data_IF_008255721834
#
_entry.id   IF_008255721834
#
_cell.length_a   1.000
_cell.length_b   1.000
_cell.length_c   1.000
_cell.angle_alpha   90.00
_cell.angle_beta   90.00
_cell.angle_gamma   90.00
#
_symmetry.space_group_name_H-M   'P 1'
#
loop_
_entity.id
_entity.type
_entity.pdbx_description
1 polymer ?
#
# COMPACT_ATOMS: atom_id res chain seq x y z
N UNK A 1 -8.66 7.52 16.14
CA UNK A 1 -7.29 8.15 15.40
C UNK A 1 -7.91 9.03 13.98
N UNK A 2 -7.27 9.58 13.83
CA UNK A 2 -7.33 10.50 12.86
C UNK A 2 -7.05 9.66 11.68
N UNK A 3 -8.03 9.78 10.73
CA UNK A 3 -7.96 9.00 9.72
C UNK A 3 -6.37 9.52 8.74
N UNK A 4 -5.51 8.83 9.17
CA UNK A 4 -4.26 9.64 8.09
C UNK A 4 -4.29 9.50 6.31
N UNK A 5 -4.31 10.64 5.83
CA UNK A 5 -4.58 10.54 4.44
C UNK A 5 -3.74 9.82 3.89
N UNK A 6 -4.31 8.91 3.05
CA UNK A 6 -3.34 8.20 2.26
C UNK A 6 -2.47 8.26 1.45
N UNK A 7 -2.38 9.55 0.59
CA UNK A 7 -1.31 10.15 0.55
C UNK A 7 0.12 10.29 1.44
N UNK A 8 0.43 10.67 2.43
CA UNK A 8 1.21 10.86 3.59
C UNK A 8 1.40 9.29 3.54
N UNK A 9 0.54 8.27 3.79
CA UNK A 9 0.86 7.12 3.51
C UNK A 9 2.24 6.59 2.35
N UNK A 10 1.39 6.89 1.29
CA UNK A 10 2.63 6.59 0.50
C UNK A 10 4.14 7.00 0.19
N UNK A 11 3.71 8.75 0.26
CA UNK A 11 5.18 9.31 0.28
C UNK A 11 5.87 9.15 1.61
N UNK A 12 5.12 9.32 2.94
CA UNK A 12 6.24 9.20 4.27
C UNK A 12 6.36 7.52 4.67
N UNK A 13 6.06 6.83 4.08
CA UNK A 13 5.82 5.23 4.65
C UNK A 13 6.98 4.55 3.48
N UNK A 14 6.08 4.33 2.18
CA UNK A 14 6.40 3.52 1.12
C UNK A 14 7.52 4.33 0.27
N UNK A 15 7.57 5.40 0.13
CA UNK A 15 8.94 5.68 -0.63
C UNK A 15 9.66 6.24 -0.09
N UNK A 16 9.58 7.37 1.22
CA UNK A 16 10.65 7.11 1.89
C UNK A 16 11.30 5.87 2.72
N UNK A 17 10.74 4.44 2.40
CA UNK A 17 11.87 3.98 2.76
C UNK A 17 12.23 3.07 1.58
N UNK A 18 12.04 3.39 0.00
CA UNK A 18 12.76 2.47 -0.56
C UNK A 18 13.32 3.10 -1.55
N UNK A 19 13.18 4.97 -0.98
CA UNK A 19 14.14 6.08 -1.95
C UNK A 19 15.80 5.16 -1.92
N UNK A 20 16.09 5.85 -3.13
CA UNK A 20 17.53 5.38 -3.53
C UNK A 20 18.56 7.14 -3.30
N UNK A 21 17.68 8.14 -3.87
CA UNK A 21 18.07 9.25 -3.57
C UNK A 21 17.61 10.23 -2.39
N UNK A 22 17.79 11.18 -1.57
CA UNK A 22 17.42 12.07 -1.06
C UNK A 22 15.81 12.86 -1.76
N UNK A 23 14.80 12.73 -0.97
CA UNK A 23 13.28 13.63 -1.48
C UNK A 23 12.93 14.16 -0.31
N UNK A 24 11.82 15.60 -0.68
CA UNK A 24 11.42 16.38 0.29
C UNK A 24 10.08 16.16 0.39
N UNK A 25 9.15 16.46 1.29
CA UNK A 25 7.55 16.01 1.43
C UNK A 25 7.07 17.18 2.53
N UNK A 26 6.56 17.38 2.76
CA UNK A 26 6.00 18.72 3.80
C UNK A 26 6.89 19.26 4.54
N UNK A 27 8.12 19.63 4.40
CA UNK A 27 9.32 20.18 4.80
C UNK A 27 10.22 19.24 5.70
N UNK A 28 10.12 18.03 4.90
CA UNK A 28 10.55 16.75 6.02
C UNK A 28 11.37 16.65 4.36
N UNK A 29 12.32 16.11 5.13
CA UNK A 29 14.16 15.44 4.41
C UNK A 29 13.75 14.01 4.15
N UNK A 30 13.72 13.16 3.51
CA UNK A 30 13.35 11.83 3.48
C UNK A 30 15.02 11.10 2.52
N UNK A 31 15.84 10.35 3.88
CA UNK A 31 17.52 9.87 3.11
C UNK A 31 16.91 8.69 2.94
N UNK A 32 17.64 8.21 1.90
CA UNK A 32 17.72 6.42 1.96
C UNK A 32 18.41 5.68 2.60
N UNK A 33 17.97 4.17 3.14
CA UNK A 33 18.54 3.22 3.85
C UNK A 33 19.19 2.53 3.19
N UNK A 34 19.80 1.52 3.82
CA UNK A 34 19.47 -0.11 3.35
C UNK A 34 18.27 -0.90 3.35
N UNK A 35 17.68 -1.56 2.37
CA UNK A 35 16.63 -2.00 2.51
C UNK A 35 16.91 -3.87 2.09
N UNK A 36 15.88 -4.50 3.18
CA UNK A 36 15.84 -5.97 3.13
C UNK A 36 14.85 -5.95 2.64
N UNK A 37 14.80 -7.42 1.65
CA UNK A 37 13.31 -7.75 1.64
C UNK A 37 13.33 -9.00 1.91
N UNK A 38 12.27 -9.18 2.91
CA UNK A 38 11.94 -10.46 3.40
C UNK A 38 11.30 -11.56 1.95
N UNK A 39 11.70 -13.13 2.24
CA UNK A 39 10.57 -13.96 1.60
C UNK A 39 9.20 -13.60 1.85
N UNK A 40 8.92 -13.39 2.89
CA UNK A 40 7.41 -13.41 3.10
C UNK A 40 6.66 -12.54 2.78
N UNK A 41 7.42 -11.61 1.52
CA UNK A 41 6.68 -10.42 1.06
C UNK A 41 5.93 -11.63 -0.38
N UNK A 42 6.21 -12.26 -0.53
CA UNK A 42 5.78 -13.38 -2.09
C UNK A 42 4.22 -13.96 -1.19
N UNK A 43 3.71 -14.41 0.34
CA UNK A 43 2.71 -14.60 0.64
C UNK A 43 1.83 -14.00 -0.22
N UNK A 44 0.92 -14.76 -0.39
CA UNK A 44 -0.76 -14.83 -0.69
C UNK A 44 -1.33 -13.95 0.72
N UNK A 45 -2.56 -13.67 0.48
CA UNK A 45 -3.43 -13.64 1.76
C UNK A 45 -5.01 -13.74 1.48
N UNK A 46 -5.67 -14.04 1.70
CA UNK A 46 -7.31 -14.33 1.84
C UNK A 46 -8.13 -12.78 2.71
N UNK A 47 -9.44 -13.06 1.70
CA UNK A 47 -9.67 -11.33 1.93
C UNK A 47 -11.18 -12.57 2.47
N UNK A 48 -12.19 -13.33 3.15
CA UNK A 48 -13.25 -13.65 3.18
C UNK A 48 -14.76 -12.87 3.15
N UNK A 49 -15.36 -14.04 2.83
CA UNK A 49 -17.02 -12.71 2.90
C UNK A 49 -17.19 -12.71 4.48
N UNK A 50 -18.15 -11.39 4.47
CA UNK A 50 -18.78 -11.49 6.15
C UNK A 50 -17.43 -10.34 6.79
N UNK A 51 -16.24 -10.35 6.82
CA UNK A 51 -15.24 -9.71 7.09
C UNK A 51 -15.50 -8.07 6.83
N UNK A 52 -14.98 -7.47 5.92
CA UNK A 52 -14.68 -6.07 5.33
C UNK A 52 -14.31 -5.26 6.65
N UNK A 53 -13.56 -5.88 7.66
CA UNK A 53 -12.94 -5.42 8.82
C UNK A 53 -11.60 -4.28 8.64
N UNK A 54 -10.85 -4.64 7.43
CA UNK A 54 -9.82 -3.49 6.91
C UNK A 54 -10.23 -2.05 6.14
N UNK A 55 -11.93 -2.68 5.32
CA UNK A 55 -12.25 -1.44 4.62
C UNK A 55 -13.14 -0.44 5.58
N UNK A 56 -11.74 0.41 6.19
CA UNK A 56 -12.35 1.39 7.11
C UNK A 56 -12.33 2.62 5.80
N UNK A 57 -12.95 4.27 6.26
CA UNK A 57 -13.22 5.35 6.00
C UNK A 57 -11.45 6.03 5.66
N UNK A 58 -10.80 5.77 4.56
CA UNK A 58 -9.63 6.39 4.26
C UNK A 58 -9.65 6.77 2.99
N UNK A 59 -8.84 8.47 2.66
CA UNK A 59 -9.20 8.55 1.52
C UNK A 59 -8.41 7.54 0.53
N UNK A 60 -9.46 7.68 -0.75
CA UNK A 60 -8.58 6.70 -1.72
C UNK A 60 -7.89 7.68 -2.74
N UNK A 61 -6.62 7.25 -3.09
CA UNK A 61 -5.77 8.22 -4.05
C UNK A 61 -5.27 7.32 -5.20
N UNK A 62 -5.04 7.92 -6.54
CA UNK A 62 -5.10 7.43 -7.68
C UNK A 62 -4.13 8.09 -8.71
N UNK A 63 -3.07 7.65 -9.30
CA UNK A 63 -2.68 8.29 -10.35
C UNK A 63 -3.74 8.62 -11.74
N UNK A 64 -2.93 9.76 -12.61
CA UNK A 64 -3.94 10.04 -13.64
C UNK A 64 -4.63 9.04 -14.79
N UNK A 65 -3.63 8.14 -15.13
CA UNK A 65 -3.97 7.04 -15.85
C UNK A 65 -4.63 5.73 -15.02
N UNK A 66 -4.47 5.28 -13.76
CA UNK A 66 -5.27 4.89 -13.13
C UNK A 66 -6.77 4.37 -12.96
N UNK A 67 -7.79 3.26 -13.47
CA UNK A 67 -9.10 3.25 -13.25
C UNK A 67 -9.61 3.63 -12.30
N UNK A 68 -10.59 4.22 -12.06
CA UNK A 68 -11.34 5.10 -11.04
C UNK A 68 -12.55 4.93 -10.70
N UNK A 69 -13.08 4.61 -9.83
CA UNK A 69 -14.75 4.78 -9.77
C UNK A 69 -15.67 5.87 -9.97
N UNK A 70 -14.64 6.82 -9.89
CA UNK A 70 -15.79 8.08 -10.64
C UNK A 70 -16.29 9.55 -9.49
N UNK A 71 -15.71 8.93 -8.37
CA UNK A 71 -15.82 10.08 -6.91
C UNK A 71 -14.75 11.06 -6.43
N UNK A 72 -13.47 10.68 -7.46
CA UNK A 72 -12.85 11.20 -7.11
C UNK A 72 -12.47 12.35 -7.30
N UNK A 73 -11.88 13.51 -6.69
CA UNK A 73 -11.63 14.93 -7.16
C UNK A 73 -9.86 15.11 -7.55
N UNK A 74 -9.66 15.58 -8.52
CA UNK A 74 -7.79 15.94 -8.63
C UNK A 74 -7.55 17.01 -7.56
N UNK A 75 -6.69 16.67 -7.08
CA UNK A 75 -5.49 17.56 -6.11
C UNK A 75 -4.10 17.43 -6.44
N UNK A 76 -3.77 18.57 -5.39
CA UNK A 76 -2.15 18.64 -6.06
C UNK A 76 -1.41 18.48 -4.75
N UNK A 77 -0.54 17.65 -4.80
CA UNK A 77 1.02 17.42 -3.65
C UNK A 77 1.65 18.35 -4.18
N UNK A 78 3.01 18.43 -3.02
CA UNK A 78 3.98 18.85 -3.64
C UNK A 78 5.17 18.04 -3.23
N UNK A 79 6.05 17.28 -3.98
CA UNK A 79 7.50 16.31 -3.81
C UNK A 79 8.38 16.94 -4.68
N UNK A 80 9.54 17.37 -3.84
CA UNK A 80 10.56 18.07 -3.94
C UNK A 80 10.14 19.08 -5.24
N UNK A 81 9.30 19.90 -4.16
CA UNK A 81 9.38 21.43 -4.52
C UNK A 81 8.20 21.37 -6.03
N UNK A 82 7.92 20.21 -6.66
CA UNK A 82 6.83 20.40 -7.82
C UNK A 82 5.68 20.04 -7.62
N UNK A 83 5.17 20.91 -8.11
CA UNK A 83 3.06 20.39 -7.65
C UNK A 83 3.04 18.97 -8.33
N UNK A 84 2.47 18.02 -8.21
CA UNK A 84 1.98 16.93 -8.65
C UNK A 84 0.61 16.45 -8.38
N UNK A 85 -0.11 16.19 -9.62
CA UNK A 85 -1.80 16.01 -9.26
C UNK A 85 -1.89 14.83 -9.26
N UNK A 86 -2.72 14.55 -8.42
CA UNK A 86 -3.04 13.31 -7.88
C UNK A 86 -4.99 12.80 -8.42
N UNK A 87 -5.51 12.00 -8.15
CA UNK A 87 -7.48 12.00 -7.97
C UNK A 87 -7.56 10.99 -6.59
N UNK A 88 -8.13 12.13 -5.88
CA UNK A 88 -8.25 11.37 -4.22
C UNK A 88 -10.15 11.63 -3.96
N UNK A 89 -10.85 10.73 -3.58
CA UNK A 89 -11.57 10.47 -2.72
C UNK A 89 -11.80 10.43 -1.47
N UNK A 90 -11.78 11.78 -0.80
CA UNK A 90 -11.68 11.96 0.38
C UNK A 90 -12.62 11.42 1.31
N UNK A 91 -14.43 10.81 0.83
CA UNK A 91 -15.34 10.34 1.19
C UNK A 91 -15.63 11.34 2.61
N UNK A 92 -15.50 12.84 2.15
CA UNK A 92 -16.49 13.42 3.53
C UNK A 92 -17.26 13.54 3.66
N UNK A 93 -18.29 13.29 2.51
CA UNK A 93 -19.85 12.80 2.95
C UNK A 93 -20.15 11.40 3.40
N UNK A 94 -19.62 10.42 3.53
CA UNK A 94 -19.62 9.33 4.46
C UNK A 94 -19.37 9.20 5.99
N UNK A 95 -21.21 9.38 6.40
CA UNK A 95 -20.68 9.82 7.70
C UNK A 95 -20.16 8.24 8.65
N UNK A 96 -20.30 7.63 8.36
CA UNK A 96 -19.92 6.11 8.90
C UNK A 96 -18.16 5.76 8.76
N UNK A 97 -17.39 5.11 9.84
CA UNK A 97 -15.91 4.28 9.42
C UNK A 97 -15.84 3.31 8.41
N UNK A 98 -16.81 3.37 7.56
CA UNK A 98 -16.39 2.16 6.34
C UNK A 98 -16.21 2.97 5.51
N UNK A 99 -15.40 2.44 4.41
CA UNK A 99 -15.48 2.43 2.74
C UNK A 99 -16.84 2.51 2.28
N UNK A 100 -17.12 3.68 1.40
CA UNK A 100 -18.03 3.35 0.86
C UNK A 100 -18.32 2.66 0.12
N UNK A 101 -17.42 2.05 -0.76
CA UNK A 101 -17.27 0.93 -1.67
C UNK A 101 -17.04 -0.88 -1.14
N UNK A 102 -17.37 -0.48 0.26
CA UNK A 102 -17.67 -1.79 1.23
C UNK A 102 -18.88 -2.16 0.98
N UNK A 103 -19.52 -2.90 0.75
CA UNK A 103 -20.79 -3.66 0.52
C UNK A 103 -21.04 -4.56 2.11
N UNK A 104 -21.42 -3.98 3.07
CA UNK A 104 -21.75 -4.17 3.98
C UNK A 104 -22.75 -5.54 4.47
N UNK A 105 -23.47 -5.94 3.09
CA UNK A 105 -24.03 -7.08 3.60
C UNK A 105 -23.02 -8.85 3.34
N UNK A 106 -21.59 -8.41 1.85
CA UNK A 106 -21.25 -9.41 1.77
C UNK A 106 -19.36 -9.41 2.23
N UNK A 107 -19.58 -8.30 3.03
CA UNK A 107 -18.15 -7.63 3.31
C UNK A 107 -17.03 -7.82 2.51
N UNK A 108 -17.77 -7.33 1.54
CA UNK A 108 -16.45 -7.63 0.22
C UNK A 108 -16.47 -5.75 -0.62
N UNK A 109 -15.18 -5.50 -1.03
CA UNK A 109 -14.94 -4.31 -2.14
C UNK A 109 -15.74 -4.34 -3.63
N UNK A 110 -16.57 -3.41 -3.83
CA UNK A 110 -17.43 -3.35 -4.65
C UNK A 110 -16.52 -2.37 -5.62
N UNK A 111 -15.36 -2.34 -5.87
CA UNK A 111 -14.70 -1.89 -6.70
C UNK A 111 -12.78 -2.48 -6.21
N UNK A 112 -12.95 -4.04 -6.61
CA UNK A 112 -11.98 -4.21 -5.98
C UNK A 112 -10.69 -4.36 -7.26
N UNK A 113 -11.34 -4.88 -8.47
CA UNK A 113 -10.52 -4.53 -9.68
C UNK A 113 -9.57 -3.03 -9.35
N UNK A 114 -10.42 -1.95 -9.27
CA UNK A 114 -9.87 -0.56 -9.64
C UNK A 114 -9.94 0.16 -8.05
N UNK A 115 -9.29 -0.62 -7.14
CA UNK A 115 -9.02 -0.28 -5.66
C UNK A 115 -8.22 0.90 -5.62
N UNK A 116 -7.74 1.69 -4.86
CA UNK A 116 -6.90 2.66 -4.38
C UNK A 116 -5.65 2.06 -4.01
N UNK A 117 -4.60 3.08 -4.24
CA UNK A 117 -3.05 2.18 -3.71
C UNK A 117 -2.92 1.67 -2.54
N UNK A 118 -4.02 3.07 -1.66
CA UNK A 118 -3.22 1.91 0.17
C UNK A 118 -4.47 0.74 0.24
N UNK A 119 -5.16 0.54 -0.67
CA UNK A 119 -6.08 -0.63 -0.31
C UNK A 119 -5.53 -1.88 -1.21
N UNK A 120 -4.80 -1.55 -1.90
CA UNK A 120 -3.83 -2.43 -3.16
C UNK A 120 -3.02 -3.24 -2.20
N UNK A 121 -2.31 -2.16 -1.58
CA UNK A 121 -0.70 -2.76 -1.05
C UNK A 121 -1.05 -2.80 0.94
N UNK A 122 -2.07 -2.81 0.99
CA UNK A 122 -2.35 -2.60 2.56
C UNK A 122 -1.68 -3.65 3.31
N UNK A 123 -1.64 -4.56 2.67
CA UNK A 123 -0.69 -6.12 3.61
C UNK A 123 0.93 -5.94 3.26
N UNK A 124 1.28 -5.49 2.50
CA UNK A 124 3.01 -4.97 1.90
C UNK A 124 3.28 -4.16 2.59
N UNK A 125 4.04 -4.11 4.00
CA UNK A 125 4.21 -3.28 4.70
C UNK A 125 6.20 -2.80 4.70
N UNK A 126 5.94 -1.65 4.90
CA UNK A 126 7.62 -1.18 4.66
C UNK A 126 7.97 -0.64 6.02
N UNK A 127 8.87 -1.69 6.73
CA UNK A 127 8.99 -1.14 8.29
C UNK A 127 10.20 -0.19 7.89
N UNK A 128 10.11 0.88 8.95
CA UNK A 128 11.23 1.17 9.23
C UNK A 128 11.98 1.27 10.79
N UNK A 129 13.69 0.69 10.31
CA UNK A 129 14.07 0.53 11.87
C UNK A 129 15.02 1.60 11.51
N UNK A 130 15.80 1.89 12.77
CA UNK A 130 16.73 3.09 12.83
C UNK A 130 17.92 2.85 11.81
N UNK A 131 18.93 1.64 11.29
CA UNK A 131 19.87 1.40 10.51
C UNK A 131 19.13 0.78 8.85
N UNK A 132 17.82 0.56 9.17
CA UNK A 132 17.14 -0.13 7.77
C UNK A 132 15.94 -0.29 7.59
N UNK A 133 15.34 -0.25 6.62
CA UNK A 133 13.51 -0.99 6.01
C UNK A 133 14.03 -2.21 5.74
N UNK A 134 12.75 -2.95 6.21
CA UNK A 134 12.37 -3.99 5.79
C UNK A 134 11.16 -3.84 4.86
N UNK A 135 11.17 -4.51 3.68
CA UNK A 135 10.14 -4.55 3.14
C UNK A 135 9.37 -6.29 3.18
N UNK A 136 8.04 -6.67 3.67
CA UNK A 136 7.42 -7.79 4.16
C UNK A 136 5.35 -7.65 3.76
N UNK A 137 5.28 -8.64 3.81
CA UNK A 137 3.91 -9.03 3.98
C UNK A 137 3.61 -9.96 5.11
N UNK A 138 2.67 -8.98 6.09
CA UNK A 138 2.11 -9.24 7.31
C UNK A 138 0.65 -8.84 7.09
N UNK A 139 0.09 -9.81 8.51
CA UNK A 139 -1.01 -9.19 8.88
C UNK A 139 -1.52 -7.98 9.46
N UNK A 140 -2.81 -7.32 10.25
CA UNK A 140 -2.32 -6.30 10.61
C UNK A 140 -2.71 -6.56 12.53
N UNK A 141 -0.80 -5.84 13.02
CA UNK A 141 -0.88 -6.07 13.99
C UNK A 141 -2.09 -5.47 15.32
N UNK A 142 -3.00 -4.84 15.01
CA UNK A 142 -4.02 -4.53 15.52
C UNK A 142 -5.50 -5.37 14.96
N UNK A 143 -5.21 -6.45 14.05
CA UNK A 143 -6.53 -7.13 13.60
C UNK A 143 -7.37 -7.82 14.29
N UNK A 144 -7.03 -7.88 15.69
CA UNK A 144 -8.21 -8.45 16.50
C UNK A 144 -9.11 -7.16 16.74
N UNK A 145 -8.75 -6.23 17.06
CA UNK A 145 -9.48 -4.96 17.42
C UNK A 145 -10.50 -4.27 16.12
N UNK A 146 -9.98 -4.83 15.23
CA UNK A 146 -11.29 -4.26 13.81
C UNK A 146 -12.58 -5.18 13.86
N UNK A 147 -13.20 -3.94 13.82
CA UNK A 147 -15.09 -4.40 13.91
C UNK A 147 -15.24 -4.86 12.44
N UNK A 148 -16.03 -5.86 12.09
CA UNK A 148 -16.40 -6.65 11.19
C UNK A 148 -17.48 -6.16 10.39
N UNK A 149 -18.40 -6.58 10.02
CA UNK A 149 -19.68 -6.27 8.88
C UNK A 149 -20.32 -7.13 9.50
N UNK A 150 -20.07 -7.99 10.42
CA UNK A 150 -21.39 -8.95 10.79
C UNK A 150 -21.59 -8.20 12.21
N UNK A 151 -20.49 -7.02 12.64
CA UNK A 151 -20.61 -6.99 13.97
C UNK A 151 -19.83 -7.45 15.22
N UNK A 152 -18.97 -8.70 14.72
CA UNK A 152 -17.86 -9.28 15.45
C UNK A 152 -16.64 -8.58 15.45
N UNK A 153 -15.52 -9.21 16.17
CA UNK A 153 -14.20 -8.17 16.09
C UNK A 153 -13.21 -9.08 15.59
N UNK A 154 -11.97 -8.66 14.93
CA UNK A 154 -10.73 -8.99 14.12
C UNK A 154 -11.01 -9.64 12.92
N UNK A 155 -9.83 -9.06 11.85
CA UNK A 155 -9.91 -9.50 10.53
C UNK A 155 -9.67 -11.12 10.53
N UNK A 156 -10.32 -11.34 9.63
CA UNK A 156 -10.52 -12.74 9.30
C UNK A 156 -9.30 -13.57 8.38
N UNK A 157 -8.58 -12.06 7.73
CA UNK A 157 -7.76 -12.68 6.61
C UNK A 157 -6.35 -13.43 7.27
N UNK A 158 -6.06 -14.51 6.37
CA UNK A 158 -5.08 -15.29 6.92
C UNK A 158 -3.58 -15.32 5.68
N UNK A 159 -2.82 -15.37 6.38
CA UNK A 159 -2.04 -15.31 5.19
C UNK A 159 -1.32 -16.73 4.43
N UNK A 160 -1.48 -16.90 3.32
CA UNK A 160 -0.95 -18.26 2.47
C UNK A 160 0.40 -18.17 2.29
N UNK A 161 0.77 -19.55 2.14
CA UNK A 161 1.88 -19.90 1.05
C UNK A 161 2.54 -19.13 -0.40
N UNK A 162 3.58 -18.45 -0.56
CA UNK A 162 3.31 -18.39 -1.92
C UNK A 162 3.37 -19.23 -3.36
N UNK A 163 2.60 -19.24 -4.11
CA UNK A 163 2.28 -19.35 -5.09
C UNK A 163 2.82 -19.01 -6.26
N UNK A 164 1.99 -19.19 -7.98
CA UNK A 164 2.88 -18.22 -9.22
C UNK A 164 1.46 -17.13 -9.16
N UNK A 165 1.07 -17.14 -8.50
CA UNK A 165 -0.74 -16.09 -8.49
C UNK A 165 -0.20 -15.26 -7.58
N UNK A 166 0.21 -15.71 -6.46
CA UNK A 166 0.59 -14.33 -5.36
C UNK A 166 2.29 -13.42 -5.28
N UNK A 167 2.80 -14.23 -6.35
CA UNK A 167 3.98 -13.96 -6.61
C UNK A 167 3.54 -13.34 -7.68
N UNK A 168 3.16 -12.98 -9.07
CA UNK A 168 2.24 -12.34 -9.75
C UNK A 168 1.79 -11.20 -9.56
N UNK A 169 0.75 -11.55 -8.69
CA UNK A 169 0.13 -9.92 -7.90
C UNK A 169 1.11 -9.38 -7.27
N UNK A 170 2.45 -9.57 -6.34
CA UNK A 170 3.36 -9.07 -6.25
C UNK A 170 4.06 -8.43 -6.57
N UNK A 171 4.51 -8.79 -7.89
CA UNK A 171 5.00 -8.01 -9.29
C UNK A 171 4.01 -7.22 -10.12
N UNK A 172 3.00 -7.25 -10.34
CA UNK A 172 2.11 -6.07 -10.56
C UNK A 172 1.70 -5.31 -9.42
N UNK A 173 1.96 -5.59 -8.04
CA UNK A 173 1.81 -4.05 -6.67
C UNK A 173 3.28 -3.58 -6.96
N UNK A 174 4.11 -4.11 -6.90
CA UNK A 174 5.67 -3.81 -6.90
C UNK A 174 5.55 -2.59 -7.97
N UNK A 175 5.67 -3.17 -9.14
CA UNK A 175 5.17 -1.90 -10.68
C UNK A 175 4.34 -0.62 -10.34
N UNK A 176 3.28 -0.95 -9.84
CA UNK A 176 2.20 0.23 -9.43
C UNK A 176 3.09 0.64 -8.66
N UNK A 177 3.85 0.57 -7.68
CA UNK A 177 4.78 1.61 -6.78
C UNK A 177 5.71 2.02 -6.95
N UNK A 178 6.37 1.48 -8.58
CA UNK A 178 7.01 2.10 -9.64
C UNK A 178 6.51 3.13 -10.03
N UNK A 179 5.34 3.23 -10.77
CA UNK A 179 4.70 3.84 -11.15
C UNK A 179 4.35 5.23 -10.38
N UNK A 180 3.97 5.31 -9.25
CA UNK A 180 4.02 6.08 -8.31
C UNK A 180 5.45 6.69 -8.10
N UNK A 181 6.33 6.28 -7.40
CA UNK A 181 7.08 6.82 -7.51
C UNK A 181 7.61 7.92 -8.60
N UNK A 182 7.86 7.08 -10.11
CA UNK A 182 7.91 7.83 -11.30
C UNK A 182 7.17 8.77 -11.74
N UNK A 183 6.06 8.87 -11.26
CA UNK A 183 5.03 10.09 -11.22
C UNK A 183 5.34 10.73 -10.20
N UNK A 184 5.92 10.80 -9.22
CA UNK A 184 6.14 12.06 -7.98
C UNK A 184 7.68 11.88 -8.07
N UNK A 185 8.63 11.76 -9.03
CA UNK A 185 10.08 11.56 -9.45
C UNK A 185 11.18 11.17 -8.48
N UNK A 186 10.47 10.02 -7.68
CA UNK A 186 11.38 9.37 -6.61
C UNK A 186 11.77 8.15 -7.01
N UNK A 187 13.24 8.54 -7.26
CA UNK A 187 13.97 7.07 -7.58
C UNK A 187 14.04 6.26 -6.40
N UNK A 188 13.69 5.33 -6.74
CA UNK A 188 13.72 3.61 -5.32
C UNK A 188 14.34 2.36 -6.00
N UNK A 189 14.56 1.79 -5.29
CA UNK A 189 15.00 0.31 -4.98
C UNK A 189 13.95 -0.67 -5.66
N UNK A 190 12.97 -0.23 -5.93
CA UNK A 190 11.56 -1.13 -6.56
C UNK A 190 12.21 -1.96 -7.95
N UNK A 191 13.18 -1.02 -9.04
CA UNK A 191 13.34 -2.51 -9.83
C UNK A 191 14.15 -3.32 -9.72
N UNK A 192 15.36 -3.16 -8.60
CA UNK A 192 16.41 -4.32 -8.11
C UNK A 192 15.29 -5.45 -6.94
N UNK A 193 14.10 -5.19 -6.77
CA UNK A 193 13.15 -5.94 -5.90
C UNK A 193 12.86 -6.98 -6.72
N UNK A 194 11.74 -6.03 -8.30
CA UNK A 194 10.75 -6.69 -8.72
C UNK A 194 12.21 -7.44 -10.01
N UNK A 195 13.47 -7.23 -9.89
CA UNK A 195 14.05 -8.49 -10.37
C UNK A 195 14.72 -9.58 -9.41
N UNK A 196 14.99 -9.44 -8.34
CA UNK A 196 14.88 -10.38 -7.60
C UNK A 196 13.11 -11.17 -7.43
N UNK A 197 12.25 -10.78 -7.64
CA UNK A 197 11.05 -11.40 -7.23
C UNK A 197 11.09 -12.33 -8.24
N UNK A 198 11.40 -11.90 -9.91
CA UNK A 198 11.47 -12.74 -11.47
C UNK A 198 12.46 -13.62 -11.31
N UNK A 199 14.07 -13.87 -10.64
CA UNK A 199 15.11 -14.95 -10.47
C UNK A 199 14.11 -15.98 -9.54
N UNK A 200 13.33 -16.17 -8.77
CA UNK A 200 13.19 -17.06 -8.57
C UNK A 200 13.67 -17.73 -6.95
N UNK A 201 14.61 -16.88 -6.57
CA UNK A 201 15.68 -17.03 -5.77
C UNK A 201 15.44 -16.52 -4.09
N UNK A 202 13.81 -17.14 -3.78
CA UNK A 202 13.18 -16.47 -2.69
C UNK A 202 13.63 -17.48 -0.96
N UNK A 203 14.56 -18.08 -1.26
CA UNK A 203 14.84 -18.84 -0.03
C UNK A 203 15.89 -18.08 0.89
N UNK A 204 15.92 -16.57 0.48
CA UNK A 204 16.94 -15.71 1.68
C UNK A 204 16.36 -14.28 0.96
N UNK A 205 16.30 -13.29 2.30
CA UNK A 205 16.01 -11.98 1.79
C UNK A 205 16.93 -11.35 0.94
N UNK A 206 16.74 -10.68 0.17
CA UNK A 206 17.41 -9.46 -0.82
C UNK A 206 17.72 -8.59 0.08
N UNK A 207 19.33 -8.12 0.20
CA UNK A 207 19.52 -6.95 1.10
C UNK A 207 19.86 -5.96 -0.32
N UNK A 208 19.54 -5.17 -0.20
CA UNK A 208 19.88 -3.59 -1.20
C UNK A 208 20.51 -3.03 -0.48
N UNK A 209 21.67 -2.46 -0.94
CA UNK A 209 22.82 -0.93 -0.63
C UNK A 209 22.27 0.19 -0.82
N UNK A 210 22.21 1.14 -0.59
CA UNK A 210 22.24 2.68 -0.47
C UNK A 210 23.08 2.76 -1.77
#
# INVERSE_FOLDING_TARGET
>A
MAHTDSIDKIVTVYLAGLCRTPFTYRESVFEPRPVVVSPLLLRGFTCPSGCGACCAKYTMDYLPGEARPGQEEARTIVVNGRPIDVFSDLQADVAGNRCRNLDTTTGRCGIYERRAFSCDFELIRVLHFADKVLLTQKLYGRGWAMRRVDGGQGAQCEMQPPNPHTVADVDRKLRRLQEWADHFGVKTCVPAILEWVRLGEHGRALLVPI
#
